data_IF_428087325712
#
_entry.id   IF_428087325712
#
_cell.length_a   1.000
_cell.length_b   1.000
_cell.length_c   1.000
_cell.angle_alpha   90.00
_cell.angle_beta   90.00
_cell.angle_gamma   90.00
#
_symmetry.space_group_name_H-M   'P 1'
#
loop_
_entity.id
_entity.type
_entity.pdbx_description
1 polymer ?
#
# COMPACT_ATOMS: atom_id res chain seq x y z
N UNK A 1 11.96 15.56 -23.84
CA UNK A 1 12.10 13.98 -23.40
C UNK A 1 12.64 14.28 -21.77
N UNK A 2 13.31 14.71 -20.84
CA UNK A 2 13.34 14.94 -19.24
C UNK A 2 12.15 14.75 -18.89
N UNK A 3 11.20 15.30 -19.36
CA UNK A 3 9.72 15.44 -18.43
C UNK A 3 9.20 14.00 -17.79
N UNK A 4 9.54 12.89 -19.10
CA UNK A 4 9.16 11.98 -19.06
C UNK A 4 9.65 11.05 -17.80
N UNK A 5 11.27 11.29 -18.38
CA UNK A 5 11.85 10.58 -17.08
C UNK A 5 11.79 10.70 -15.72
N UNK A 6 11.26 12.31 -15.43
CA UNK A 6 10.57 12.88 -14.41
C UNK A 6 9.67 12.47 -13.89
N UNK A 7 8.56 12.27 -14.92
CA UNK A 7 7.35 11.49 -14.69
C UNK A 7 7.39 10.10 -14.06
N UNK A 8 7.78 9.27 -14.94
CA UNK A 8 8.06 7.97 -14.51
C UNK A 8 8.63 7.77 -13.41
N UNK A 9 9.60 8.31 -13.07
CA UNK A 9 10.31 8.69 -11.64
C UNK A 9 9.70 8.94 -10.24
N UNK A 10 8.88 10.04 -10.94
CA UNK A 10 7.81 10.06 -10.01
C UNK A 10 6.59 9.15 -9.60
N UNK A 11 6.11 8.57 -10.65
CA UNK A 11 5.33 7.64 -10.25
C UNK A 11 6.01 6.30 -9.26
N UNK A 12 7.06 6.19 -9.63
CA UNK A 12 7.58 5.00 -8.48
C UNK A 12 8.38 5.35 -7.14
N UNK A 13 8.18 6.53 -7.04
CA UNK A 13 8.69 7.54 -5.98
C UNK A 13 7.20 7.22 -5.28
N UNK A 14 6.00 7.65 -5.83
CA UNK A 14 4.79 7.91 -5.14
C UNK A 14 4.23 6.50 -5.08
N UNK A 15 4.38 5.80 -6.01
CA UNK A 15 3.98 3.89 -5.36
C UNK A 15 4.52 3.67 -4.39
N UNK A 16 5.84 3.68 -4.25
CA UNK A 16 6.70 3.29 -3.10
C UNK A 16 6.38 3.82 -1.69
N UNK A 17 6.18 5.19 -1.73
CA UNK A 17 5.75 5.97 -0.52
C UNK A 17 4.11 5.51 -0.45
N UNK A 18 3.42 5.46 -0.87
CA UNK A 18 1.92 4.91 -0.90
C UNK A 18 1.99 3.54 -0.45
N UNK A 19 3.22 2.83 -0.80
CA UNK A 19 2.98 1.26 -0.71
C UNK A 19 3.45 1.18 1.05
N UNK A 20 4.45 1.83 1.42
CA UNK A 20 4.76 2.27 2.94
C UNK A 20 3.80 2.58 3.89
N UNK A 21 2.90 3.55 3.09
CA UNK A 21 1.71 4.08 3.94
C UNK A 21 0.76 3.09 4.41
N UNK A 22 0.65 2.60 3.27
CA UNK A 22 -0.48 1.24 3.20
C UNK A 22 0.10 -0.16 4.60
N UNK A 23 1.66 -0.39 4.38
CA UNK A 23 2.03 -1.02 5.25
C UNK A 23 2.04 -0.66 6.59
N UNK A 24 2.04 0.74 6.85
CA UNK A 24 2.17 0.93 8.31
C UNK A 24 0.56 1.19 9.02
N UNK A 25 -0.38 1.27 7.82
CA UNK A 25 -1.65 1.16 8.25
C UNK A 25 -1.90 -0.62 8.58
N UNK A 26 -1.28 -1.23 7.66
CA UNK A 26 -1.48 -2.33 8.65
C UNK A 26 -1.08 -3.52 9.44
N UNK A 27 0.23 -2.59 10.11
CA UNK A 27 1.37 -3.07 10.87
C UNK A 27 0.00 -2.49 12.16
N UNK A 28 -0.26 -1.24 11.86
CA UNK A 28 -0.97 -0.69 13.01
C UNK A 28 -2.64 -1.53 13.78
N UNK A 29 -2.95 -1.93 12.43
CA UNK A 29 -4.54 -2.60 12.46
C UNK A 29 -4.31 -4.24 13.17
N UNK A 30 -2.56 -4.95 12.54
CA UNK A 30 -2.35 -6.28 13.16
C UNK A 30 -1.41 -5.86 14.94
N UNK A 31 -1.17 -5.37 15.13
CA UNK A 31 -1.00 -4.55 16.78
C UNK A 31 -1.84 -4.21 17.42
N UNK A 32 -3.35 -4.34 16.86
CA UNK A 32 -4.57 -4.13 17.82
C UNK A 32 -5.25 -2.44 17.39
N UNK A 33 -4.30 -1.54 16.86
CA UNK A 33 -4.35 -0.25 16.89
C UNK A 33 -5.00 0.28 16.16
N UNK A 34 -6.41 0.80 15.99
CA UNK A 34 -7.21 0.96 15.03
C UNK A 34 -6.52 2.52 14.76
N UNK A 35 -5.97 2.67 13.62
CA UNK A 35 -5.54 3.97 13.01
C UNK A 35 -6.68 5.07 13.04
N UNK A 36 -6.22 6.60 13.13
CA UNK A 36 -7.07 7.61 13.30
C UNK A 36 -7.92 8.14 11.96
N UNK A 37 -9.29 8.64 11.95
CA UNK A 37 -9.50 8.88 10.55
C UNK A 37 -8.78 9.77 9.70
N UNK A 38 -8.08 10.30 10.12
CA UNK A 38 -6.77 11.43 9.10
C UNK A 38 -6.03 10.52 9.00
N UNK A 39 -5.79 9.71 9.30
CA UNK A 39 -3.83 8.26 9.03
C UNK A 39 -3.90 8.44 7.52
N UNK A 40 -5.30 8.60 6.63
CA UNK A 40 -4.80 8.66 5.26
C UNK A 40 -4.70 9.52 4.62
N UNK A 41 -5.42 10.66 5.18
CA UNK A 41 -5.58 12.14 4.40
C UNK A 41 -4.34 12.82 4.94
N UNK A 42 -3.67 12.53 5.91
CA UNK A 42 -2.57 13.39 6.34
C UNK A 42 -1.32 12.54 5.70
N UNK A 43 -1.70 11.09 5.73
CA UNK A 43 -0.36 9.89 4.86
C UNK A 43 -0.26 10.68 3.63
N UNK A 44 -1.36 10.84 2.64
CA UNK A 44 -1.35 10.81 1.22
C UNK A 44 -0.85 12.47 1.07
N UNK A 45 -1.18 13.77 1.95
CA UNK A 45 -0.72 14.74 1.79
C UNK A 45 0.75 14.74 1.73
N UNK A 46 1.10 14.20 3.14
CA UNK A 46 2.44 13.96 3.12
C UNK A 46 3.29 13.43 2.33
N UNK A 47 3.15 12.17 1.65
CA UNK A 47 3.22 11.76 0.09
C UNK A 47 3.75 12.69 -0.93
N UNK A 48 2.35 12.78 -1.05
CA UNK A 48 2.35 13.82 -2.46
C UNK A 48 3.61 15.64 -2.15
N UNK A 49 3.40 15.65 -1.13
CA UNK A 49 4.15 16.57 -0.59
C UNK A 49 5.81 16.59 -0.87
N UNK A 50 6.15 14.78 -0.62
CA UNK A 50 6.96 14.57 -0.94
C UNK A 50 8.09 14.36 -2.28
N UNK A 51 6.43 13.43 -3.22
CA UNK A 51 6.71 13.39 -5.00
C UNK A 51 7.23 14.79 -5.52
N UNK A 52 6.37 15.82 -4.81
CA UNK A 52 6.67 17.05 -5.11
C UNK A 52 8.00 18.21 -4.54
N UNK A 53 8.31 18.00 -3.95
CA UNK A 53 9.53 18.35 -3.36
C UNK A 53 11.14 17.45 -4.32
N UNK A 54 10.81 16.02 -4.20
CA UNK A 54 10.94 15.48 -4.79
C UNK A 54 11.74 15.28 -6.05
N UNK A 55 10.39 15.83 -7.08
CA UNK A 55 10.68 15.79 -8.39
C UNK A 55 10.44 16.85 -8.84
N UNK A 56 9.87 17.80 -8.50
CA UNK A 56 9.20 19.15 -9.03
C UNK A 56 9.73 20.23 -8.14
N UNK A 57 10.43 20.36 -7.87
CA UNK A 57 11.27 21.90 -7.53
C UNK A 57 12.06 21.66 -8.07
N UNK A 58 12.08 23.34 -8.20
CA UNK A 58 13.08 24.31 -8.77
C UNK A 58 14.71 23.58 -8.99
N UNK A 59 15.16 23.12 -8.05
CA UNK A 59 16.66 22.85 -8.92
C UNK A 59 16.97 21.60 -9.76
N UNK A 60 15.60 20.20 -9.34
CA UNK A 60 15.43 19.46 -9.71
C UNK A 60 15.00 19.52 -11.35
N UNK A 61 14.18 20.68 -11.95
CA UNK A 61 13.39 21.23 -12.72
C UNK A 61 15.14 21.90 -14.17
N UNK A 62 15.73 22.40 -12.94
CA UNK A 62 16.39 23.29 -13.91
C UNK A 62 17.62 22.38 -13.91
N UNK A 63 18.02 21.36 -13.53
CA UNK A 63 19.25 20.17 -13.94
C UNK A 63 18.77 19.50 -15.34
N UNK A 64 17.12 19.48 -15.38
CA UNK A 64 16.68 19.00 -16.42
C UNK A 64 16.36 19.73 -17.95
N UNK A 65 15.91 21.36 -17.29
CA UNK A 65 15.69 21.81 -18.76
C UNK A 65 16.14 22.93 -18.02
N UNK A 66 17.18 23.79 -18.40
CA UNK A 66 17.77 25.33 -17.44
C UNK A 66 17.10 26.16 -17.80
N UNK A 67 16.09 26.23 -18.89
CA UNK A 67 15.56 27.19 -19.15
C UNK A 67 14.02 27.39 -19.12
N UNK A 68 13.85 26.26 -17.75
CA UNK A 68 11.93 26.25 -17.42
C UNK A 68 12.03 27.41 -16.12
N UNK A 69 10.81 28.10 -16.44
CA UNK A 69 10.57 29.14 -15.55
C UNK A 69 9.28 29.10 -14.97
N UNK A 70 8.70 27.79 -14.83
CA UNK A 70 7.83 27.46 -14.07
C UNK A 70 8.30 27.81 -12.88
N UNK A 71 7.11 28.26 -11.93
CA UNK A 71 7.16 27.79 -10.28
C UNK A 71 7.09 26.14 -10.07
N UNK A 72 7.30 25.77 -8.59
CA UNK A 72 7.24 24.37 -8.15
C UNK A 72 5.75 24.04 -8.33
N UNK A 73 4.81 24.97 -7.74
CA UNK A 73 3.36 24.76 -8.02
C UNK A 73 2.72 24.97 -9.01
N UNK A 74 3.17 25.40 -10.44
CA UNK A 74 2.46 25.07 -12.16
C UNK A 74 3.26 23.92 -12.33
N UNK A 75 4.29 23.47 -12.26
CA UNK A 75 5.17 22.35 -12.78
C UNK A 75 4.38 20.89 -11.68
N UNK A 76 4.02 21.35 -10.81
CA UNK A 76 3.31 19.73 -9.98
C UNK A 76 1.91 20.15 -10.76
N UNK A 77 0.89 20.79 -10.56
CA UNK A 77 -0.31 21.01 -11.26
C UNK A 77 -0.58 20.73 -12.26
N UNK A 78 0.40 20.91 -13.60
CA UNK A 78 0.67 20.35 -15.03
C UNK A 78 0.36 19.08 -14.92
N UNK A 79 1.02 17.85 -13.60
CA UNK A 79 1.56 16.57 -13.97
C UNK A 79 0.72 16.25 -12.61
N UNK A 80 0.01 16.32 -12.13
CA UNK A 80 -0.48 15.84 -9.98
C UNK A 80 -1.39 14.71 -10.79
N UNK A 81 -2.41 14.88 -11.66
CA UNK A 81 -3.29 14.19 -12.15
C UNK A 81 -2.80 13.09 -12.74
N UNK A 82 -2.13 13.26 -13.87
CA UNK A 82 -1.01 12.39 -14.49
C UNK A 82 -0.33 11.47 -13.47
N UNK A 83 0.36 11.73 -12.64
CA UNK A 83 1.63 11.23 -11.95
C UNK A 83 0.48 10.09 -10.82
N UNK A 84 -0.21 11.19 -10.24
CA UNK A 84 -1.32 9.75 -9.73
C UNK A 84 -2.47 9.19 -10.40
N UNK A 85 -2.68 9.35 -11.27
CA UNK A 85 -3.64 8.16 -12.29
C UNK A 85 -2.56 7.40 -12.52
N UNK A 86 -1.27 7.04 -12.96
CA UNK A 86 -0.32 6.56 -13.52
C UNK A 86 0.04 5.29 -12.38
N UNK A 87 -0.16 6.03 -11.04
CA UNK A 87 0.18 5.34 -9.77
C UNK A 87 -0.49 4.27 -9.76
N UNK A 88 -2.02 4.73 -9.49
CA UNK A 88 -3.25 3.74 -9.30
C UNK A 88 -3.19 2.70 -10.03
N UNK A 89 -3.12 2.77 -11.88
CA UNK A 89 -2.94 2.25 -12.71
C UNK A 89 -2.00 1.26 -12.53
N UNK A 90 -0.91 1.68 -11.83
CA UNK A 90 0.58 0.50 -11.57
C UNK A 90 0.11 -0.24 -10.74
N UNK A 91 -0.75 0.55 -9.28
CA UNK A 91 -0.72 -0.40 -8.33
C UNK A 91 -1.87 -1.73 -8.69
N UNK A 92 -2.56 -1.27 -9.57
CA UNK A 92 -3.92 -2.33 -10.10
C UNK A 92 -3.12 -3.22 -10.47
N UNK A 93 -2.54 -3.14 -11.90
CA UNK A 93 -1.65 -3.87 -12.63
C UNK A 93 -0.70 -4.39 -11.75
N UNK A 94 -0.17 -4.60 -10.31
CA UNK A 94 0.44 -4.81 -9.65
C UNK A 94 -0.62 -6.00 -8.83
N UNK A 95 -1.65 -5.78 -8.09
CA UNK A 95 -2.56 -5.97 -7.81
C UNK A 95 -2.93 -7.63 -8.50
N UNK A 96 -3.20 -7.32 -9.81
CA UNK A 96 -3.43 -8.58 -10.53
C UNK A 96 -2.55 -9.22 -11.02
N UNK A 97 -1.26 -8.88 -10.65
CA UNK A 97 -0.33 -10.21 -10.39
C UNK A 97 -0.16 -11.14 -9.34
N UNK A 98 -1.07 -10.98 -8.25
CA UNK A 98 -0.74 -11.26 -7.14
C UNK A 98 -1.99 -12.34 -7.23
N UNK A 99 -1.22 -13.58 -6.83
CA UNK A 99 -2.20 -14.62 -6.67
C UNK A 99 -3.26 -14.56 -5.06
N UNK A 100 -4.70 -15.11 -5.68
CA UNK A 100 -5.50 -15.44 -4.69
C UNK A 100 -4.78 -16.42 -3.35
N UNK A 101 -5.30 -16.45 -2.61
CA UNK A 101 -5.33 -17.48 -1.52
C UNK A 101 -6.13 -18.53 -1.74
N UNK A 102 -5.88 -19.27 -2.29
CA UNK A 102 -6.52 -20.78 -3.07
C UNK A 102 -6.77 -20.78 -4.33
N UNK A 103 -5.97 -20.08 -5.33
CA UNK A 103 -5.93 -19.59 -6.40
C UNK A 103 -4.95 -21.31 -7.07
N UNK A 104 -4.81 -22.37 -6.68
CA UNK A 104 -4.13 -23.47 -6.81
C UNK A 104 -2.46 -23.31 -7.38
N UNK A 105 -2.24 -22.18 -7.33
CA UNK A 105 -0.86 -22.01 -7.37
C UNK A 105 0.21 -21.46 -6.22
N UNK A 106 -0.67 -21.08 -5.13
CA UNK A 106 0.19 -21.50 -3.35
C UNK A 106 0.29 -22.79 -3.53
N UNK A 107 1.58 -23.31 -2.91
CA UNK A 107 2.15 -24.93 -2.39
C UNK A 107 1.55 -24.89 -1.11
N UNK A 108 0.35 -24.71 -0.75
CA UNK A 108 0.31 -24.90 0.74
C UNK A 108 0.72 -26.19 1.41
N UNK A 109 1.82 -26.85 0.92
CA UNK A 109 2.40 -27.33 1.69
C UNK A 109 3.56 -27.32 2.74
N UNK A 110 3.39 -25.93 3.18
CA UNK A 110 4.39 -26.15 4.05
C UNK A 110 4.07 -25.83 5.53
N UNK A 111 3.62 -26.62 5.84
CA UNK A 111 2.94 -26.88 7.58
C UNK A 111 2.73 -25.63 8.10
N UNK A 112 1.49 -25.59 7.93
CA UNK A 112 0.59 -24.10 9.29
C UNK A 112 0.36 -25.55 10.22
N UNK A 113 1.14 -25.42 11.62
CA UNK A 113 0.99 -26.37 12.77
C UNK A 113 -0.45 -25.94 12.78
N UNK A 114 -1.44 -26.64 12.58
CA UNK A 114 -3.06 -26.58 13.11
C UNK A 114 -2.97 -26.59 14.72
N UNK A 115 -3.48 -25.39 15.02
CA UNK A 115 -3.56 -24.47 16.12
C UNK A 115 -5.06 -25.55 17.11
N UNK A 116 -4.27 -26.35 17.39
CA UNK A 116 -5.38 -26.96 18.17
C UNK A 116 -5.14 -26.28 19.94
N UNK A 117 -6.27 -25.84 20.43
CA UNK A 117 -5.88 -25.39 21.51
C UNK A 117 -5.38 -26.36 23.01
N UNK A 118 -4.72 -26.67 23.51
CA UNK A 118 -4.75 -27.41 24.92
C UNK A 118 -5.70 -27.68 25.68
N UNK A 119 -6.83 -28.71 25.65
CA UNK A 119 -7.40 -28.46 26.74
C UNK A 119 -9.09 -29.00 26.66
N UNK A 120 -9.58 -29.03 25.28
CA UNK A 120 -10.38 -29.08 24.73
C UNK A 120 -10.83 -31.21 25.54
N UNK A 121 -11.25 -31.03 26.50
CA UNK A 121 -11.57 -32.52 27.53
C UNK A 121 -12.59 -32.86 26.66
N UNK A 122 -12.73 -33.75 26.27
CA UNK A 122 -14.45 -34.27 25.53
C UNK A 122 -15.07 -35.04 26.89
N UNK A 123 -16.21 -33.69 26.79
CA UNK A 123 -17.46 -33.50 27.76
C UNK A 123 -18.35 -34.24 27.05
N UNK A 124 -18.09 -35.70 27.71
CA UNK A 124 -19.36 -36.81 26.80
C UNK A 124 -20.65 -36.81 27.54
N UNK A 125 -21.44 -36.18 26.80
CA UNK A 125 -22.88 -35.87 26.86
C UNK A 125 -23.26 -37.61 26.81
N UNK A 126 -23.90 -38.23 27.50
CA UNK A 126 -24.70 -39.18 27.87
C UNK A 126 -25.98 -38.50 29.03
N UNK A 127 -26.99 -38.60 27.82
CA UNK A 127 -28.08 -38.41 28.61
C UNK A 127 -28.60 -39.60 29.52
N UNK A 128 -29.24 -38.80 30.51
CA UNK A 128 -29.82 -40.24 31.59
C UNK A 128 -31.07 -41.00 30.75
N UNK A 129 -31.25 -42.16 31.87
CA UNK A 129 -32.79 -42.96 31.31
C UNK A 129 -32.62 -44.58 32.12
N UNK A 130 -32.78 -44.88 33.20
CA UNK A 130 -33.97 -45.45 33.67
C UNK A 130 -33.72 -46.84 34.53
N UNK A 131 -34.19 -46.84 35.53
CA UNK A 131 -34.33 -48.00 36.19
C UNK A 131 -33.39 -49.03 37.13
N UNK A 132 -33.57 -49.30 37.97
CA UNK A 132 -34.81 -49.88 39.13
C UNK A 132 -35.05 -49.47 40.28
#
# INVERSE_FOLDING_TARGET
>A
MFDKIRDVSAIFTLEHELGRLREAYLDAVLEGRAPETSFWTDGEERVFTHVREAHFSRPVRVLMDPEDKRTDDEAWKERDSVVGEEAALWSHRRLKEIPFVGDGTHDDTVDSPDPTPPGATPQEDQAGGGSA
#
